data_IF_213117749670
#
_entry.id   IF_213117749670
#
_cell.length_a   1.000
_cell.length_b   1.000
_cell.length_c   1.000
_cell.angle_alpha   90.00
_cell.angle_beta   90.00
_cell.angle_gamma   90.00
#
_symmetry.space_group_name_H-M   'P 1'
#
loop_
_entity.id
_entity.type
_entity.pdbx_description
1 polymer ?
#
# COMPACT_ATOMS: atom_id res chain seq x y z
N UNK A 1 -10.37 5.57 -5.55
CA UNK A 1 -9.28 5.61 -4.34
C UNK A 1 -8.69 6.66 -5.20
N UNK A 2 -8.62 6.89 -6.41
CA UNK A 2 -7.21 7.71 -7.14
C UNK A 2 -6.78 9.08 -6.25
N UNK A 3 -7.65 9.99 -5.65
CA UNK A 3 -6.83 11.02 -5.33
C UNK A 3 -5.87 10.74 -4.43
N UNK A 4 -5.93 9.74 -3.43
CA UNK A 4 -5.41 9.24 -2.21
C UNK A 4 -3.84 8.81 -2.84
N UNK A 5 -3.79 8.20 -3.81
CA UNK A 5 -2.65 7.98 -4.95
C UNK A 5 -2.11 8.62 -5.84
N UNK A 6 -2.13 10.54 -5.97
CA UNK A 6 -1.83 11.30 -6.65
C UNK A 6 -0.55 11.35 -6.05
N UNK A 7 0.89 11.47 -6.87
CA UNK A 7 1.97 11.88 -6.99
C UNK A 7 2.56 12.46 -7.59
N UNK A 8 3.13 13.49 -7.39
CA UNK A 8 3.77 14.81 -8.19
C UNK A 8 3.28 15.93 -8.67
N UNK A 9 3.51 16.80 -9.19
CA UNK A 9 2.42 17.95 -9.66
C UNK A 9 1.97 17.29 -10.84
N UNK A 10 0.31 17.65 -11.03
CA UNK A 10 -0.41 17.48 -11.78
C UNK A 10 0.17 17.88 -13.04
N UNK A 11 0.11 17.30 -14.40
CA UNK A 11 0.15 17.84 -15.64
C UNK A 11 2.05 17.71 -16.07
N UNK A 12 2.64 17.03 -15.61
CA UNK A 12 4.27 16.65 -15.44
C UNK A 12 3.88 14.73 -16.05
N UNK A 13 4.28 14.83 -17.10
CA UNK A 13 4.81 13.56 -18.09
C UNK A 13 5.78 13.05 -17.74
N UNK A 14 7.32 13.05 -17.05
CA UNK A 14 7.77 12.60 -16.80
C UNK A 14 7.52 11.77 -15.68
N UNK A 15 8.57 9.64 -15.79
CA UNK A 15 8.40 9.32 -14.71
C UNK A 15 8.40 9.85 -13.43
N UNK A 16 7.72 9.41 -12.49
CA UNK A 16 7.66 9.82 -10.92
C UNK A 16 8.70 8.88 -10.67
N UNK A 17 9.71 9.32 -9.41
CA UNK A 17 10.70 8.84 -8.59
C UNK A 17 10.36 9.37 -7.34
N UNK A 18 10.76 8.46 -6.23
CA UNK A 18 10.35 8.94 -4.80
C UNK A 18 10.88 10.16 -4.78
N UNK A 19 12.47 9.75 -4.61
CA UNK A 19 13.49 11.28 -4.28
C UNK A 19 13.24 12.76 -4.77
N UNK A 20 12.26 12.75 -5.73
CA UNK A 20 11.24 13.78 -6.24
C UNK A 20 9.90 14.20 -5.36
N UNK A 21 9.48 13.07 -4.53
CA UNK A 21 8.07 13.60 -3.92
C UNK A 21 8.68 14.74 -3.39
N UNK A 22 7.46 16.09 -3.05
CA UNK A 22 7.50 17.28 -2.35
C UNK A 22 5.66 17.36 -1.52
N UNK A 23 5.81 18.42 -0.87
CA UNK A 23 4.46 18.39 0.23
C UNK A 23 3.06 18.40 -1.06
N UNK A 24 3.42 18.95 -2.04
CA UNK A 24 2.11 18.84 -2.70
C UNK A 24 1.49 17.76 -3.13
N UNK A 25 2.07 16.61 -3.36
CA UNK A 25 1.40 15.17 -3.49
C UNK A 25 0.92 14.48 -2.00
N UNK A 26 -0.43 13.89 -2.42
CA UNK A 26 -1.36 13.43 -1.60
C UNK A 26 -0.68 12.24 -1.00
N UNK A 27 0.25 11.00 -1.58
CA UNK A 27 0.90 10.21 -1.12
C UNK A 27 2.55 10.67 -1.21
N UNK A 28 2.37 10.92 -0.11
CA UNK A 28 4.29 11.66 0.03
C UNK A 28 5.07 10.33 0.48
N UNK A 29 6.15 10.94 -0.03
CA UNK A 29 7.23 9.88 -0.09
C UNK A 29 8.11 10.67 0.98
N UNK A 30 8.54 10.09 1.69
CA UNK A 30 10.30 10.60 2.27
C UNK A 30 10.94 11.03 1.36
N UNK A 31 11.67 12.03 0.74
CA UNK A 31 13.31 12.37 0.16
C UNK A 31 14.38 12.40 0.78
N UNK A 32 14.62 12.13 1.94
CA UNK A 32 15.65 12.59 2.95
C UNK A 32 15.42 13.37 4.29
N UNK A 33 16.86 13.58 5.16
CA UNK A 33 16.55 14.10 6.61
C UNK A 33 15.41 15.14 6.78
N UNK A 34 15.63 16.18 5.82
CA UNK A 34 14.56 17.78 5.50
C UNK A 34 13.56 17.11 5.06
N UNK A 35 13.10 16.47 4.55
CA UNK A 35 11.59 15.83 4.39
C UNK A 35 11.21 14.09 4.64
N UNK A 36 11.46 14.10 5.65
CA UNK A 36 11.29 12.59 6.15
C UNK A 36 10.11 11.93 6.48
N UNK A 37 8.87 12.83 5.98
CA UNK A 37 7.80 12.27 6.06
C UNK A 37 7.06 11.35 4.58
N UNK A 38 6.56 10.39 5.31
CA UNK A 38 5.87 9.75 3.95
C UNK A 38 3.99 9.35 4.58
N UNK A 39 3.58 8.78 3.45
CA UNK A 39 2.48 8.30 3.65
C UNK A 39 2.16 7.18 4.48
N UNK A 40 1.66 7.03 5.92
CA UNK A 40 1.67 5.37 6.35
C UNK A 40 0.64 4.46 6.39
N UNK A 41 -0.46 5.33 6.03
CA UNK A 41 -1.68 4.29 6.10
C UNK A 41 -2.80 5.35 5.29
N UNK A 42 -4.19 4.82 4.42
CA UNK A 42 -4.98 5.74 3.97
C UNK A 42 -6.21 5.12 3.98
N UNK A 43 -7.36 5.82 3.87
CA UNK A 43 -8.65 5.43 3.93
C UNK A 43 -9.37 6.12 3.50
N UNK A 44 -10.79 5.33 2.91
CA UNK A 44 -11.87 6.08 2.50
C UNK A 44 -13.21 5.89 3.02
N UNK A 45 -13.55 6.27 3.86
CA UNK A 45 -15.39 6.41 4.42
C UNK A 45 -16.11 6.80 3.31
N UNK A 46 -17.10 5.92 3.40
CA UNK A 46 -18.60 5.71 3.02
C UNK A 46 -19.44 5.83 3.78
N UNK A 47 -20.23 6.94 4.04
CA UNK A 47 -21.05 6.79 5.17
C UNK A 47 -22.62 7.16 4.77
N UNK A 48 -23.40 6.51 5.58
CA UNK A 48 -24.92 6.33 5.08
C UNK A 48 -25.82 6.37 6.26
N UNK A 49 -26.67 7.10 6.30
CA UNK A 49 -27.66 7.44 7.52
C UNK A 49 -27.90 6.21 7.92
N UNK A 50 -28.35 5.07 6.91
CA UNK A 50 -27.81 3.55 8.19
C UNK A 50 -26.96 3.31 8.43
N UNK A 51 -26.43 3.42 9.74
CA UNK A 51 -25.20 3.42 10.06
C UNK A 51 -24.27 2.04 9.90
N UNK A 52 -25.37 1.09 9.99
CA UNK A 52 -25.14 -0.36 9.82
C UNK A 52 -24.77 -0.96 8.32
N UNK A 53 -25.09 0.26 7.38
CA UNK A 53 -24.58 0.30 5.95
C UNK A 53 -23.13 1.37 5.60
N UNK A 54 -22.29 1.80 6.60
CA UNK A 54 -21.39 2.50 6.74
C UNK A 54 -19.93 1.48 5.77
N UNK A 55 -19.02 1.64 5.21
CA UNK A 55 -18.51 0.98 4.64
C UNK A 55 -17.04 2.02 4.87
N UNK A 56 -15.96 1.33 4.89
CA UNK A 56 -14.63 2.04 5.07
C UNK A 56 -13.27 0.72 3.99
N UNK A 57 -12.56 2.00 3.58
CA UNK A 57 -11.67 1.00 2.71
C UNK A 57 -10.02 1.85 3.31
N UNK A 58 -9.38 0.28 3.84
CA UNK A 58 -7.83 0.74 3.91
C UNK A 58 -7.12 0.06 3.65
N UNK A 59 -5.83 0.89 3.54
CA UNK A 59 -4.72 0.64 2.91
C UNK A 59 -3.58 -0.37 4.00
N UNK A 60 -4.13 0.15 5.37
CA UNK A 60 -3.16 -0.94 6.13
C UNK A 60 -1.64 -1.10 5.92
N UNK A 61 -1.20 -0.60 4.93
CA UNK A 61 0.04 -0.31 4.36
C UNK A 61 0.18 1.42 3.73
N UNK A 62 1.72 1.46 3.99
CA UNK A 62 1.77 3.67 3.28
C UNK A 62 2.01 3.29 2.00
N UNK A 63 2.33 4.20 1.35
CA UNK A 63 2.22 4.56 0.28
C UNK A 63 1.13 3.84 -0.58
N UNK A 64 -0.24 4.62 -0.89
CA UNK A 64 -1.16 4.33 -1.47
C UNK A 64 -0.95 4.20 -2.74
N UNK A 65 -0.17 4.74 -3.53
CA UNK A 65 -0.29 4.48 -4.97
C UNK A 65 0.24 3.21 -5.62
N UNK A 66 0.29 2.46 -4.54
CA UNK A 66 1.08 0.71 -4.71
C UNK A 66 0.17 -0.08 -3.68
N UNK A 67 -0.30 0.48 -3.12
CA UNK A 67 -0.90 -0.41 -2.00
C UNK A 67 -2.05 -0.54 -2.71
N UNK A 68 -2.97 -1.91 -1.44
CA UNK A 68 -4.61 -2.17 -1.89
C UNK A 68 -5.49 -1.53 -0.95
N UNK A 69 -6.39 -0.94 -1.24
CA UNK A 69 -7.93 -0.64 -0.06
C UNK A 69 -8.51 -1.63 -0.26
N UNK A 70 -8.11 -2.43 1.10
CA UNK A 70 -8.97 -3.43 1.52
C UNK A 70 -10.59 -3.00 2.75
N UNK A 71 -11.50 -3.57 2.07
CA UNK A 71 -13.03 -3.32 2.37
C UNK A 71 -13.15 -3.28 3.91
N UNK A 72 -13.91 -3.06 4.54
CA UNK A 72 -14.48 -3.07 6.07
C UNK A 72 -15.62 -2.16 6.13
N UNK A 73 -16.36 -2.70 7.09
CA UNK A 73 -17.96 -2.78 7.69
C UNK A 73 -17.61 -1.96 8.65
N UNK A 74 -18.64 -0.78 9.56
CA UNK A 74 -18.61 -0.86 10.32
C UNK A 74 -19.26 -1.58 11.70
N UNK A 75 -17.92 -1.30 12.96
CA UNK A 75 -18.71 -2.87 13.78
C UNK A 75 -17.91 -3.90 13.29
N UNK A 76 -17.27 -3.74 12.03
CA UNK A 76 -16.44 -5.23 11.86
C UNK A 76 -15.31 -6.02 12.86
N UNK A 77 -15.42 -6.91 13.15
CA UNK A 77 -14.61 -7.84 13.78
C UNK A 77 -12.99 -8.40 13.33
N UNK A 78 -13.21 -7.83 11.60
CA UNK A 78 -11.97 -8.59 10.74
C UNK A 78 -10.30 -8.06 11.16
N UNK A 79 -10.49 -6.77 11.78
CA UNK A 79 -9.32 -6.48 11.67
C UNK A 79 -8.79 -6.26 12.75
N UNK A 80 -9.14 -6.94 14.49
CA UNK A 80 -9.42 -7.51 15.65
C UNK A 80 -7.68 -8.07 15.43
N UNK A 81 -6.44 -8.12 16.51
CA UNK A 81 -5.36 -8.42 16.72
C UNK A 81 -5.42 -9.76 16.67
N UNK A 82 -6.24 -10.03 17.04
CA UNK A 82 -6.34 -11.70 17.08
C UNK A 82 -5.83 -12.78 15.60
N UNK A 83 -6.75 -11.77 14.78
CA UNK A 83 -6.72 -12.33 13.20
C UNK A 83 -5.05 -11.94 12.51
N UNK A 84 -4.59 -10.89 13.05
CA UNK A 84 -3.57 -10.15 12.39
C UNK A 84 -2.51 -9.93 13.02
N UNK A 85 -1.32 -10.58 12.68
CA UNK A 85 0.30 -9.85 13.55
C UNK A 85 0.28 -8.27 13.06
N UNK A 86 0.12 -7.61 14.09
CA UNK A 86 0.42 -6.00 14.45
C UNK A 86 1.78 -5.93 14.26
N UNK A 87 1.88 -4.56 13.11
CA UNK A 87 3.25 -4.08 13.28
C UNK A 87 3.98 -3.48 14.26
N UNK A 88 4.81 -4.15 14.41
CA UNK A 88 6.08 -3.28 15.69
C UNK A 88 6.79 -2.29 14.69
N UNK A 89 7.45 -1.70 16.20
CA UNK A 89 8.49 -0.31 15.35
C UNK A 89 9.95 -1.38 14.88
N UNK A 90 10.27 -2.71 14.70
CA UNK A 90 11.10 -3.09 14.04
C UNK A 90 10.67 -4.08 12.78
N UNK A 91 11.20 -4.22 12.05
CA UNK A 91 11.05 -5.55 10.79
C UNK A 91 10.45 -6.50 11.36
N UNK A 92 9.07 -6.89 10.75
CA UNK A 92 8.78 -8.33 11.29
C UNK A 92 7.84 -8.87 10.33
N UNK A 93 6.97 -9.51 10.71
CA UNK A 93 5.99 -10.38 9.54
C UNK A 93 4.94 -10.30 8.91
N UNK A 94 3.95 -9.01 9.54
CA UNK A 94 2.70 -8.09 9.41
C UNK A 94 2.45 -7.73 8.47
N UNK A 95 1.62 -7.39 7.92
CA UNK A 95 1.09 -6.74 6.48
C UNK A 95 1.90 -5.62 5.82
N UNK A 96 2.15 -4.90 7.07
CA UNK A 96 2.70 -3.60 7.30
C UNK A 96 3.81 -3.30 6.81
N UNK A 97 5.10 -4.57 7.58
CA UNK A 97 6.34 -4.81 6.92
C UNK A 97 6.92 -5.49 5.82
N UNK A 98 5.66 -6.50 5.89
CA UNK A 98 5.81 -6.96 4.03
C UNK A 98 5.55 -5.95 2.71
N UNK A 99 4.83 -5.36 2.95
CA UNK A 99 4.68 -4.14 2.25
C UNK A 99 5.63 -3.24 2.01
N UNK A 100 6.19 -2.80 3.36
CA UNK A 100 7.19 -1.67 3.59
C UNK A 100 8.43 -2.47 2.44
N UNK A 101 8.78 -3.71 2.62
CA UNK A 101 9.79 -4.12 2.45
C UNK A 101 10.09 -4.10 0.91
N UNK A 102 8.47 -4.54 0.47
CA UNK A 102 8.26 -4.48 -1.24
C UNK A 102 8.87 -2.62 -1.62
N UNK A 103 8.16 -1.85 -1.04
CA UNK A 103 8.15 -0.14 -1.54
C UNK A 103 9.88 0.29 -1.45
N UNK A 104 10.75 -0.68 -0.20
CA UNK A 104 12.17 -0.04 0.24
C UNK A 104 12.84 -0.83 -0.98
N UNK A 105 12.90 -1.76 -1.60
CA UNK A 105 13.49 -2.71 -2.74
C UNK A 105 13.45 -1.99 -3.63
N UNK A 106 12.18 -1.53 -4.18
CA UNK A 106 11.61 -0.82 -5.54
C UNK A 106 12.40 0.90 -5.14
N UNK A 107 12.76 1.52 -4.75
CA UNK A 107 12.91 2.95 -5.08
C UNK A 107 13.25 3.23 -5.86
N UNK A 108 14.88 2.60 -6.64
CA UNK A 108 15.40 3.36 -7.50
C UNK A 108 14.97 2.74 -9.22
N UNK A 109 14.00 1.83 -9.26
CA UNK A 109 12.98 1.47 -10.31
C UNK A 109 11.74 1.60 -10.10
N UNK A 110 10.90 2.54 -8.79
CA UNK A 110 9.43 2.87 -8.85
C UNK A 110 8.39 2.88 -10.07
N UNK A 111 9.01 3.70 -10.68
CA UNK A 111 7.77 4.10 -11.90
C UNK A 111 7.79 2.58 -12.77
N UNK A 112 8.53 2.07 -13.14
CA UNK A 112 8.87 0.37 -13.93
C UNK A 112 7.90 -0.59 -12.59
N UNK A 113 8.21 -0.68 -11.11
CA UNK A 113 7.56 -1.37 -10.24
C UNK A 113 6.13 -1.37 -10.07
N UNK A 114 6.00 0.55 -9.81
CA UNK A 114 4.33 0.55 -9.83
C UNK A 114 3.73 0.39 -11.37
N UNK A 115 4.35 0.30 -12.38
CA UNK A 115 3.58 0.02 -13.30
C UNK A 115 3.34 -1.72 -13.51
N UNK A 116 4.39 -2.15 -12.92
CA UNK A 116 4.27 -3.75 -12.78
C UNK A 116 2.85 -4.04 -12.35
N UNK A 117 2.73 -3.64 -10.84
CA UNK A 117 1.74 -3.81 -10.05
C UNK A 117 0.34 -3.36 -10.36
N UNK A 118 0.24 -2.53 -10.67
CA UNK A 118 -1.06 -1.38 -10.79
C UNK A 118 -2.69 -2.26 -11.49
N UNK A 119 -2.44 -3.16 -12.11
CA UNK A 119 -3.24 -3.49 -13.26
C UNK A 119 -4.04 -4.83 -11.94
N UNK A 120 -2.99 -5.32 -11.24
CA UNK A 120 -2.88 -6.28 -10.26
C UNK A 120 -3.73 -5.55 -9.00
N UNK A 121 -3.43 -4.45 -8.68
CA UNK A 121 -4.08 -3.38 -7.61
C UNK A 121 -5.72 -3.29 -8.18
N UNK A 122 -5.65 -2.48 -9.25
CA UNK A 122 -6.79 -2.47 -9.87
C UNK A 122 -8.03 -3.55 -9.64
N UNK A 123 -7.58 -4.75 -10.55
CA UNK A 123 -8.24 -5.69 -10.76
C UNK A 123 -8.98 -6.66 -9.60
N UNK A 124 -8.28 -6.16 -8.16
CA UNK A 124 -8.61 -7.07 -6.68
C UNK A 124 -9.46 -5.90 -6.27
N UNK A 125 -9.27 -4.55 -6.30
CA UNK A 125 -10.32 -3.36 -6.11
C UNK A 125 -11.87 -3.95 -6.58
N UNK A 126 -11.54 -3.84 -7.73
CA UNK A 126 -12.78 -3.59 -8.55
C UNK A 126 -13.37 -5.18 -7.72
N UNK A 127 -12.48 -6.28 -8.23
CA UNK A 127 -13.65 -7.41 -7.64
C UNK A 127 -14.61 -6.77 -6.38
N UNK A 128 -13.52 -6.68 -5.25
CA UNK A 128 -13.66 -6.34 -3.71
C UNK A 128 -14.76 -5.23 -3.42
N UNK A 129 -14.88 -4.41 -4.81
CA UNK A 129 -15.84 -2.77 -4.80
C UNK A 129 -17.35 -3.86 -5.19
N UNK A 130 -17.18 -4.47 -6.23
CA UNK A 130 -18.35 -5.49 -6.88
C UNK A 130 -18.77 -6.45 -5.74
N UNK A 131 -18.25 -7.12 -5.25
CA UNK A 131 -18.69 -8.09 -3.89
C UNK A 131 -19.35 -7.07 -3.00
N UNK A 132 -18.90 -6.07 -2.47
CA UNK A 132 -18.93 -5.29 -1.35
C UNK A 132 -20.21 -4.04 -1.74
N UNK A 133 -20.30 -3.94 -2.85
CA UNK A 133 -21.89 -3.38 -3.44
C UNK A 133 -22.83 -4.48 -3.68
N UNK A 134 -22.56 -5.81 -4.05
CA UNK A 134 -23.84 -7.00 -3.75
C UNK A 134 -23.91 -7.30 -2.32
N UNK A 135 -23.05 -7.33 -1.25
CA UNK A 135 -23.71 -7.66 -0.01
C UNK A 135 -24.50 -6.31 0.62
N UNK A 136 -24.01 -4.68 0.18
CA UNK A 136 -24.58 -4.10 0.70
C UNK A 136 -26.09 -4.32 0.14
N UNK A 137 -26.29 -4.63 -0.87
CA UNK A 137 -27.55 -4.40 -2.25
C UNK A 137 -28.60 -5.56 -1.89
N UNK A 138 -28.28 -6.65 -1.12
CA UNK A 138 -28.81 -7.72 -0.40
C UNK A 138 -29.13 -7.41 1.29
N UNK A 139 -28.60 -6.33 1.62
CA UNK A 139 -28.10 -5.62 2.81
C UNK A 139 -28.31 -7.43 3.82
N UNK A 140 -26.87 -8.09 3.24
CA UNK A 140 -26.46 -8.80 3.66
C UNK A 140 -25.47 -8.56 5.05
N UNK A 141 -25.99 -9.55 6.50
CA UNK A 141 -25.54 -8.64 7.30
C UNK A 141 -23.82 -9.00 7.53
N UNK A 142 -23.52 -7.74 8.63
CA UNK A 142 -22.14 -7.29 9.11
C UNK A 142 -20.61 -8.64 8.53
N UNK A 143 -21.55 -10.20 8.81
CA UNK A 143 -20.92 -11.38 9.12
C UNK A 143 -19.97 -11.53 7.57
N UNK A 144 -20.89 -11.04 6.66
CA UNK A 144 -20.51 -11.33 5.22
C UNK A 144 -19.05 -9.89 4.80
N UNK A 145 -19.68 -9.10 5.11
CA UNK A 145 -18.27 -8.20 4.83
C UNK A 145 -17.43 -8.38 5.53
N UNK A 146 -17.35 -8.99 6.63
CA UNK A 146 -16.31 -9.45 7.37
C UNK A 146 -15.44 -10.51 6.88
N UNK A 147 -16.08 -11.26 6.33
CA UNK A 147 -15.40 -12.35 5.50
C UNK A 147 -14.89 -11.85 4.02
N UNK A 148 -15.52 -10.90 3.53
CA UNK A 148 -14.95 -10.39 2.14
C UNK A 148 -13.20 -10.00 2.72
N UNK A 149 -13.61 -8.80 4.13
CA UNK A 149 -12.64 -8.23 4.19
C UNK A 149 -10.93 -9.38 5.18
N UNK A 150 -11.78 -10.10 5.62
CA UNK A 150 -10.60 -11.52 5.63
C UNK A 150 -10.15 -12.11 4.57
N UNK A 151 -10.60 -12.06 3.52
CA UNK A 151 -9.92 -12.90 2.36
C UNK A 151 -9.11 -11.72 1.44
N UNK A 152 -9.83 -10.20 1.81
CA UNK A 152 -9.11 -9.62 1.02
C UNK A 152 -7.98 -9.11 1.21
N UNK A 153 -7.15 -9.17 2.88
CA UNK A 153 -6.14 -9.41 3.66
C UNK A 153 -5.24 -10.12 3.49
N UNK A 154 -5.77 -11.34 3.46
CA UNK A 154 -4.91 -12.97 3.26
C UNK A 154 -4.69 -12.80 1.52
N UNK A 155 -5.33 -12.13 0.77
CA UNK A 155 -4.84 -12.15 -0.76
C UNK A 155 -4.01 -10.78 -0.64
N UNK A 156 -4.05 -9.95 -0.31
CA UNK A 156 -3.21 -8.66 0.02
C UNK A 156 -2.21 -9.40 0.58
N UNK A 157 -1.98 -10.20 0.75
CA UNK A 157 -0.25 -10.32 2.16
C UNK A 157 -0.17 -11.29 1.28
N UNK A 158 -0.50 -12.37 0.50
CA UNK A 158 -0.03 -13.42 -0.97
C UNK A 158 0.53 -12.42 -1.95
N UNK A 159 -0.19 -11.42 -2.12
CA UNK A 159 0.17 -10.72 -3.35
C UNK A 159 1.62 -9.87 -3.00
N UNK A 160 2.03 -9.43 -1.98
CA UNK A 160 3.17 -8.50 -1.27
C UNK A 160 4.02 -9.37 -0.86
N UNK A 161 4.30 -10.73 -0.39
CA UNK A 161 5.14 -11.90 -0.62
C UNK A 161 5.44 -12.31 -1.57
N UNK A 162 4.34 -12.77 -2.76
CA UNK A 162 4.65 -12.80 -4.23
C UNK A 162 5.44 -12.26 -4.86
N UNK A 163 5.48 -10.46 -4.91
CA UNK A 163 5.77 -9.61 -5.12
C UNK A 163 7.53 -9.07 -4.59
N UNK A 164 7.66 -9.50 -2.95
CA UNK A 164 9.11 -9.31 -2.54
C UNK A 164 9.82 -11.06 -2.85
N UNK A 165 8.95 -12.00 -3.08
CA UNK A 165 10.12 -13.29 -3.70
C UNK A 165 10.08 -13.36 -4.85
N UNK A 166 9.29 -13.22 -6.10
CA UNK A 166 9.51 -13.39 -7.46
C UNK A 166 9.35 -12.16 -8.61
N UNK A 167 8.28 -11.26 -8.24
CA UNK A 167 8.23 -10.24 -9.07
C UNK A 167 9.48 -9.21 -8.87
N UNK A 168 10.25 -9.15 -7.71
CA UNK A 168 11.60 -8.40 -7.45
C UNK A 168 12.87 -8.63 -8.07
N UNK A 169 12.81 -10.21 -8.03
CA UNK A 169 14.12 -10.59 -8.63
C UNK A 169 14.15 -10.75 -10.51
N UNK A 170 12.88 -10.67 -11.26
CA UNK A 170 12.49 -9.84 -12.24
C UNK A 170 12.85 -8.65 -12.71
N UNK A 171 12.53 -7.73 -11.56
CA UNK A 171 12.89 -6.61 -11.98
C UNK A 171 13.71 -5.93 -11.75
N UNK A 172 14.41 -6.41 -11.00
CA UNK A 172 15.90 -6.02 -10.31
C UNK A 172 17.14 -6.22 -12.15
N UNK A 173 16.62 -7.68 -12.21
CA UNK A 173 17.36 -8.66 -13.92
C UNK A 173 17.47 -7.40 -15.11
N UNK A 174 15.79 -6.35 -15.21
CA UNK A 174 15.73 -5.77 -16.16
C UNK A 174 16.15 -4.32 -15.97
N UNK A 175 16.17 -3.56 -15.04
CA UNK A 175 16.40 -2.40 -14.30
C UNK A 175 17.90 -2.02 -13.49
N UNK A 176 18.63 -2.80 -14.43
CA UNK A 176 20.38 -2.38 -13.70
C UNK A 176 20.38 -0.98 -13.81
N UNK A 177 20.12 0.10 -14.57
CA UNK A 177 20.49 1.43 -14.67
C UNK A 177 19.30 2.24 -13.60
N UNK A 178 19.91 2.86 -12.65
CA UNK A 178 19.64 3.75 -11.58
C UNK A 178 19.47 4.81 -11.67
N UNK A 179 18.62 5.78 -10.89
CA UNK A 179 18.73 6.99 -10.53
C UNK A 179 19.76 7.41 -9.49
N UNK A 180 20.25 8.12 -10.00
CA UNK A 180 21.60 8.65 -8.87
C UNK A 180 21.11 9.95 -7.59
N UNK A 181 20.83 9.27 -6.66
CA UNK A 181 20.12 9.96 -5.31
C UNK A 181 21.27 9.92 -4.33
N UNK A 182 22.49 10.21 -4.27
CA UNK A 182 22.93 10.08 -2.87
C UNK A 182 22.91 9.75 -1.49
N UNK A 183 22.32 11.22 -1.01
CA UNK A 183 21.65 11.62 -0.26
C UNK A 183 20.52 11.08 0.37
N UNK A 184 19.75 10.20 -0.63
CA UNK A 184 18.21 9.75 -0.58
C UNK A 184 18.73 8.38 -0.15
N UNK A 185 19.49 7.72 -1.02
CA UNK A 185 19.85 6.52 -0.59
C UNK A 185 20.49 6.32 0.71
N UNK A 186 21.44 7.65 1.07
CA UNK A 186 22.31 7.32 2.55
C UNK A 186 21.06 6.98 3.42
N UNK A 187 20.13 8.14 3.52
CA UNK A 187 18.96 8.66 4.45
C UNK A 187 18.25 6.64 4.70
N UNK A 188 17.84 6.54 3.63
CA UNK A 188 17.11 5.51 3.58
C UNK A 188 18.05 3.76 4.03
N UNK A 189 19.19 4.03 3.39
CA UNK A 189 20.14 2.77 4.48
C UNK A 189 20.15 3.28 5.81
N UNK A 190 20.21 4.14 6.29
CA UNK A 190 20.05 4.37 7.93
C UNK A 190 18.59 3.54 8.40
N UNK A 191 17.21 4.34 7.75
CA UNK A 191 16.07 4.05 8.06
C UNK A 191 16.10 2.46 8.06
N UNK A 192 16.71 2.13 7.26
CA UNK A 192 17.04 0.46 6.87
C UNK A 192 17.19 -0.35 8.11
N UNK A 193 18.36 0.17 8.48
CA UNK A 193 19.51 -0.30 9.73
C UNK A 193 18.74 -0.02 10.93
N UNK A 194 17.94 1.05 11.63
CA UNK A 194 16.78 1.39 12.67
C UNK A 194 15.82 0.28 12.77
N UNK A 195 15.20 -0.22 11.53
CA UNK A 195 14.37 -1.21 10.87
C UNK A 195 14.57 -2.50 11.18
N UNK A 196 15.95 -2.90 10.92
CA UNK A 196 16.77 -3.95 11.37
C UNK A 196 15.74 -4.99 9.74
N UNK A 197 16.04 -4.36 8.42
CA UNK A 197 15.62 -4.32 7.34
C UNK A 197 16.73 -4.49 6.36
N UNK A 198 16.55 -5.56 5.84
CA UNK A 198 18.10 -5.79 4.61
C UNK A 198 17.51 -5.65 3.32
N UNK A 199 17.71 -4.48 2.65
CA UNK A 199 17.03 -4.16 1.73
C UNK A 199 18.68 -3.92 0.19
N UNK A 200 18.20 -4.18 -1.00
CA UNK A 200 19.46 -4.27 -2.01
C UNK A 200 19.78 -3.00 -2.91
#
# INVERSE_FOLDING_TARGET
MEILRQEGEPGITKPFFPFRSNMGSVCLHATGPITPNGTTGSMVAELNPDVSQNRFWFTGTSIPSISFFIPAGFSGTSFLEKNFEQPGAAFDSSLWWTHEKFYREIQRFYPEAKRAVQQRILDLENLWLEESNRILKKRKGQKTLDTLSETAIRTTLQEYRFWNNSLLNELKSKNRQRTFAPFYNWQWSVWNRKAGINVS
#
